data_IF_027231806851
#
_entry.id   IF_027231806851
#
_cell.length_a   1.000
_cell.length_b   1.000
_cell.length_c   1.000
_cell.angle_alpha   90.00
_cell.angle_beta   90.00
_cell.angle_gamma   90.00
#
_symmetry.space_group_name_H-M   'P 1'
#
loop_
_entity.id
_entity.type
_entity.pdbx_description
1 polymer ?
#
# COMPACT_ATOMS: atom_id res chain seq x y z
N UNK A 1 2.89 -11.08 6.12
CA UNK A 1 2.71 -9.56 5.66
C UNK A 1 4.73 -9.42 5.90
N UNK A 2 5.23 -9.68 3.99
CA UNK A 2 6.71 -9.31 3.99
C UNK A 2 6.66 -7.59 4.00
N UNK A 3 7.11 -7.13 5.50
CA UNK A 3 7.57 -5.79 5.45
C UNK A 3 8.77 -5.77 4.78
N UNK A 4 9.55 -6.20 4.33
CA UNK A 4 11.04 -6.38 4.06
C UNK A 4 11.14 -5.37 2.68
N UNK A 5 9.99 -5.68 1.79
CA UNK A 5 10.46 -5.40 0.22
C UNK A 5 9.40 -4.41 0.06
N UNK A 6 9.03 -3.27 1.02
CA UNK A 6 8.16 -1.87 0.52
C UNK A 6 6.69 -2.30 0.06
N UNK A 7 6.52 -3.94 -0.39
CA UNK A 7 5.17 -4.05 -0.82
C UNK A 7 4.24 -4.33 -0.38
N UNK A 8 3.18 -4.07 -0.16
CA UNK A 8 2.02 -4.88 0.50
C UNK A 8 1.36 -5.05 0.05
N UNK A 9 0.62 -6.90 -0.20
CA UNK A 9 0.04 -7.77 -0.68
C UNK A 9 -1.21 -8.54 0.20
N UNK A 10 -2.39 -8.03 -0.38
CA UNK A 10 -3.64 -8.42 0.05
C UNK A 10 -5.00 -8.66 -1.06
N UNK A 11 -6.07 -9.39 -0.33
CA UNK A 11 -7.05 -10.03 -0.83
C UNK A 11 -7.86 -9.56 -0.09
N UNK A 12 -8.94 -8.82 -0.91
CA UNK A 12 -10.36 -8.37 -0.43
C UNK A 12 -11.56 -8.42 -0.70
N UNK A 13 -12.79 -7.89 -0.68
CA UNK A 13 -13.93 -8.32 -0.92
C UNK A 13 -15.08 -6.64 -1.24
N UNK A 14 -15.28 -5.99 -2.21
CA UNK A 14 -16.00 -5.24 -2.62
C UNK A 14 -17.45 -5.36 -3.32
N UNK A 15 -18.12 -4.53 -2.91
CA UNK A 15 -19.60 -4.81 -3.71
C UNK A 15 -19.39 -4.05 -5.10
N UNK A 16 -18.32 -3.93 -5.24
CA UNK A 16 -18.47 -3.70 -7.19
C UNK A 16 -17.39 -3.12 -7.85
N UNK A 17 -16.80 -3.00 -8.94
CA UNK A 17 -15.90 -2.80 -9.81
C UNK A 17 -15.71 -1.13 -9.43
N UNK A 18 -16.57 -0.27 -9.26
CA UNK A 18 -16.49 1.19 -8.41
C UNK A 18 -15.92 1.42 -7.73
N UNK A 19 -16.14 0.40 -6.13
CA UNK A 19 -15.46 0.99 -5.03
C UNK A 19 -14.20 0.13 -5.14
N UNK A 20 -13.72 -0.98 -6.13
CA UNK A 20 -12.61 -0.74 -6.16
C UNK A 20 -11.87 0.16 -6.95
N UNK A 21 -12.30 0.96 -7.98
CA UNK A 21 -11.31 1.72 -8.77
C UNK A 21 -11.37 2.89 -7.55
N UNK A 22 -12.41 3.00 -6.65
CA UNK A 22 -12.24 4.66 -5.54
C UNK A 22 -11.32 4.45 -4.79
N UNK A 23 -10.60 3.19 -4.46
CA UNK A 23 -9.93 2.59 -3.40
C UNK A 23 -8.54 2.67 -4.73
N UNK A 24 -8.05 2.17 -5.64
CA UNK A 24 -7.01 2.16 -5.86
C UNK A 24 -6.89 3.91 -6.51
N UNK A 25 -7.71 5.08 -7.21
CA UNK A 25 -7.84 6.45 -7.06
C UNK A 25 -7.39 6.79 -5.79
N UNK A 26 -8.15 6.38 -4.77
CA UNK A 26 -7.42 7.03 -3.01
C UNK A 26 -5.81 6.31 -2.80
N UNK A 27 -5.17 5.42 -3.27
CA UNK A 27 -3.84 5.24 -3.21
C UNK A 27 -3.09 5.90 -4.02
N UNK A 28 -3.45 5.89 -5.56
CA UNK A 28 -2.31 6.85 -6.46
C UNK A 28 -2.65 8.54 -6.44
N UNK A 29 -4.00 8.87 -5.69
CA UNK A 29 -3.66 10.35 -4.75
C UNK A 29 -2.30 10.96 -4.17
N UNK A 30 -1.90 9.82 -3.44
CA UNK A 30 -0.74 10.11 -2.50
C UNK A 30 0.65 9.76 -3.27
N UNK A 31 0.87 9.72 -4.43
CA UNK A 31 2.43 10.10 -4.96
C UNK A 31 3.58 10.13 -4.13
N UNK A 32 3.86 10.63 -3.00
CA UNK A 32 4.72 10.93 -2.21
C UNK A 32 4.88 9.59 -1.78
N UNK A 33 3.97 8.38 -0.99
CA UNK A 33 3.91 7.55 -0.36
C UNK A 33 3.96 6.33 -1.27
N UNK A 34 3.13 6.34 -2.21
CA UNK A 34 2.21 5.13 -3.00
C UNK A 34 3.38 5.06 -4.00
N UNK A 35 3.94 4.42 -4.68
CA UNK A 35 5.06 3.86 -5.87
C UNK A 35 4.04 3.79 -6.98
N UNK A 36 3.33 2.46 -6.81
CA UNK A 36 2.69 1.97 -7.89
C UNK A 36 1.28 0.88 -7.04
N UNK A 37 0.62 0.66 -7.77
CA UNK A 37 -0.82 0.01 -7.10
C UNK A 37 -1.26 -1.12 -8.00
N UNK A 38 -0.65 -2.33 -8.48
CA UNK A 38 -1.44 -3.35 -9.14
C UNK A 38 -2.34 -3.68 -9.19
N UNK A 39 -3.59 -4.32 -9.59
CA UNK A 39 -4.70 -5.29 -9.33
C UNK A 39 -4.22 -6.38 -9.83
N UNK A 40 -4.55 -7.22 -9.20
CA UNK A 40 -4.40 -9.00 -9.94
C UNK A 40 -5.94 -9.47 -10.34
N UNK A 41 -5.77 -10.96 -10.31
CA UNK A 41 -7.45 -11.66 -10.18
C UNK A 41 -8.33 -10.66 -9.30
N UNK A 42 -9.34 -10.79 -10.46
CA UNK A 42 -11.15 -10.26 -9.77
C UNK A 42 -11.91 -11.42 -9.85
N UNK A 43 -12.04 -11.96 -9.09
CA UNK A 43 -13.26 -13.24 -8.63
C UNK A 43 -14.52 -12.64 -8.53
N UNK A 44 -16.40 -13.52 -9.33
CA UNK A 44 -17.41 -12.67 -8.38
C UNK A 44 -17.56 -14.15 -7.67
N UNK A 45 -17.98 -13.38 -6.41
CA UNK A 45 -18.80 -14.95 -5.41
C UNK A 45 -19.96 -15.24 -5.63
N UNK A 46 -20.66 -16.15 -5.51
CA UNK A 46 -21.96 -16.44 -5.37
C UNK A 46 -23.03 -15.31 -4.21
N UNK A 47 -21.87 -15.00 -3.28
CA UNK A 47 -22.57 -14.05 -2.29
C UNK A 47 -22.78 -12.35 -3.17
N UNK A 48 -22.99 -11.84 -4.23
CA UNK A 48 -22.60 -11.01 -5.35
C UNK A 48 -21.48 -10.18 -5.19
N UNK A 49 -20.62 -10.52 -4.25
CA UNK A 49 -19.37 -9.70 -3.95
C UNK A 49 -17.95 -9.52 -4.38
N UNK A 50 -17.28 -9.04 -5.25
CA UNK A 50 -16.00 -9.45 -5.68
C UNK A 50 -14.90 -9.27 -4.86
N UNK A 51 -14.51 -10.56 -5.09
CA UNK A 51 -12.74 -10.87 -4.37
C UNK A 51 -11.74 -10.45 -5.48
N UNK A 52 -10.90 -9.40 -4.87
CA UNK A 52 -9.92 -9.08 -6.01
C UNK A 52 -8.61 -8.97 -4.25
N UNK A 53 -7.22 -9.79 -5.65
CA UNK A 53 -5.83 -9.28 -4.94
C UNK A 53 -5.53 -7.86 -5.18
N UNK A 54 -4.77 -7.47 -4.54
CA UNK A 54 -3.95 -6.16 -5.02
C UNK A 54 -2.47 -6.16 -4.21
N UNK A 55 -1.53 -5.26 -5.21
CA UNK A 55 -0.28 -4.74 -4.75
C UNK A 55 0.27 -3.63 -4.70
N UNK A 56 1.04 -3.01 -3.52
CA UNK A 56 0.56 -1.48 -3.35
C UNK A 56 2.45 -1.74 -2.91
N UNK A 57 3.03 -0.94 -3.90
CA UNK A 57 4.48 -0.52 -3.45
C UNK A 57 3.98 0.90 -3.01
N UNK A 58 5.52 0.74 -2.14
CA UNK A 58 5.48 1.77 -1.01
C UNK A 58 6.81 2.67 -1.47
N UNK A 59 6.86 3.72 -1.79
CA UNK A 59 7.82 4.79 -1.70
C UNK A 59 9.05 4.73 -0.18
N UNK A 60 9.81 4.16 -0.05
CA UNK A 60 10.77 3.58 1.09
C UNK A 60 11.54 5.05 1.71
N UNK A 61 11.77 5.68 0.44
CA UNK A 61 12.63 6.82 0.48
C UNK A 61 11.85 7.67 1.52
N UNK A 62 10.27 7.85 1.58
CA UNK A 62 9.72 8.58 2.22
C UNK A 62 9.47 7.91 3.83
N UNK A 63 9.69 6.57 4.25
CA UNK A 63 9.23 6.14 5.40
C UNK A 63 10.69 6.02 6.22
N UNK A 64 11.99 5.87 5.43
CA UNK A 64 12.86 5.66 5.58
C UNK A 64 13.56 6.73 6.36
N UNK A 65 13.83 7.68 6.70
CA UNK A 65 14.96 9.07 7.26
C UNK A 65 15.62 7.96 8.07
N UNK A 66 17.10 7.74 8.09
CA UNK A 66 17.53 7.78 9.19
C UNK A 66 17.39 9.01 10.08
N UNK A 67 17.53 8.49 10.90
CA UNK A 67 17.94 9.12 12.94
C UNK A 67 18.80 9.86 12.20
N UNK A 68 18.96 11.22 11.68
CA UNK A 68 19.70 11.88 11.88
C UNK A 68 20.04 12.79 13.08
N UNK A 69 19.50 12.81 14.24
CA UNK A 69 19.52 13.60 15.11
C UNK A 69 20.79 12.84 15.59
N UNK A 70 21.98 14.43 16.08
CA UNK A 70 23.15 14.23 16.07
C UNK A 70 23.12 13.38 17.98
N UNK A 71 23.53 12.90 17.92
CA UNK A 71 23.92 11.87 19.17
C UNK A 71 24.71 13.26 20.38
N UNK A 72 23.53 14.04 21.66
CA UNK A 72 24.24 14.46 22.44
C UNK A 72 25.72 14.20 22.49
N UNK A 73 26.92 15.34 22.82
CA UNK A 73 28.43 14.83 22.61
C UNK A 73 28.15 14.58 24.81
N UNK A 74 28.53 13.58 24.92
CA UNK A 74 28.72 13.15 26.40
C UNK A 74 29.09 14.70 27.34
N UNK A 75 29.08 15.23 27.85
CA UNK A 75 29.46 16.53 28.36
C UNK A 75 30.74 15.48 29.60
N UNK A 76 31.68 16.89 29.32
CA UNK A 76 33.20 16.37 29.69
C UNK A 76 33.14 16.39 31.45
#
# INVERSE_FOLDING_TARGET
MSAADGTIKFMALAPSYTAIAKQIASFVSNPKYIKDVTIGEITTQTTGKLQFSMNIEIERSTFLRPDTTPNPTPAK
#
